data_IF_994354040586
#
_entry.id   IF_994354040586
#
_cell.length_a   1.000
_cell.length_b   1.000
_cell.length_c   1.000
_cell.angle_alpha   90.00
_cell.angle_beta   90.00
_cell.angle_gamma   90.00
#
_symmetry.space_group_name_H-M   'P 1'
#
loop_
_entity.id
_entity.type
_entity.pdbx_description
1 polymer ?
#
# COMPACT_ATOMS: atom_id res chain seq x y z
N UNK A 1 75.41 22.94 -5.77
CA UNK A 1 74.57 21.86 -5.27
C UNK A 1 73.06 22.29 -4.39
N UNK A 2 73.40 23.54 -3.69
CA UNK A 2 72.15 23.85 -2.73
C UNK A 2 70.66 24.53 -3.88
N UNK A 3 71.00 24.73 -5.25
CA UNK A 3 70.46 25.79 -6.02
C UNK A 3 68.96 24.33 -6.49
N UNK A 4 69.93 23.48 -7.31
CA UNK A 4 69.24 22.45 -7.41
C UNK A 4 68.19 21.18 -6.32
N UNK A 5 68.72 20.99 -5.49
CA UNK A 5 68.53 20.75 -3.73
C UNK A 5 66.39 21.47 -3.76
N UNK A 6 66.80 22.92 -4.05
CA UNK A 6 65.65 23.87 -3.56
C UNK A 6 64.73 23.73 -4.53
N UNK A 7 65.20 23.90 -5.80
CA UNK A 7 64.12 23.54 -6.88
C UNK A 7 63.60 21.87 -7.28
N UNK A 8 63.98 21.02 -6.31
CA UNK A 8 63.50 19.95 -6.55
C UNK A 8 62.41 19.59 -5.38
N UNK A 9 62.70 20.23 -4.24
CA UNK A 9 61.67 19.98 -3.37
C UNK A 9 60.28 20.80 -3.64
N UNK A 10 60.67 21.95 -4.14
CA UNK A 10 59.69 22.91 -4.67
C UNK A 10 58.78 22.11 -5.58
N UNK A 11 59.34 21.38 -6.38
CA UNK A 11 58.46 20.41 -7.23
C UNK A 11 57.89 19.41 -6.93
N UNK A 12 58.04 19.00 -5.87
CA UNK A 12 57.96 17.50 -5.13
C UNK A 12 56.78 18.11 -4.10
N UNK A 13 56.90 19.62 -3.68
CA UNK A 13 55.58 20.05 -3.33
C UNK A 13 54.31 20.44 -3.98
N UNK A 14 54.45 20.84 -4.97
CA UNK A 14 53.74 21.22 -6.15
C UNK A 14 52.80 20.04 -6.39
N UNK A 15 53.43 18.96 -6.67
CA UNK A 15 53.12 18.06 -7.67
C UNK A 15 52.10 16.94 -6.37
N UNK A 16 52.27 17.34 -5.10
CA UNK A 16 51.80 16.42 -3.99
C UNK A 16 50.81 17.19 -3.34
N UNK A 17 50.55 18.68 -3.45
CA UNK A 17 49.47 19.63 -3.34
C UNK A 17 48.56 19.09 -4.19
N UNK A 18 48.95 19.06 -5.89
CA UNK A 18 47.90 19.11 -6.67
C UNK A 18 47.27 17.54 -6.88
N UNK A 19 47.97 16.59 -6.70
CA UNK A 19 47.19 14.86 -6.50
C UNK A 19 46.23 15.36 -5.16
N UNK A 20 46.74 15.81 -3.81
CA UNK A 20 45.88 16.06 -2.70
C UNK A 20 44.51 16.81 -3.19
N UNK A 21 44.75 17.62 -3.96
CA UNK A 21 43.35 18.55 -4.69
C UNK A 21 42.51 17.77 -5.36
N UNK A 22 42.90 17.41 -6.47
CA UNK A 22 42.37 16.14 -7.44
C UNK A 22 42.25 15.31 -6.65
N UNK A 23 42.43 14.39 -5.45
CA UNK A 23 41.91 13.73 -4.78
C UNK A 23 40.61 13.76 -4.43
N UNK A 24 40.83 15.05 -3.54
CA UNK A 24 39.35 15.95 -2.81
C UNK A 24 37.93 15.95 -3.60
N UNK A 25 38.72 17.11 -4.82
CA UNK A 25 37.33 16.78 -5.80
C UNK A 25 36.99 15.88 -6.08
N UNK A 26 37.72 14.71 -6.51
CA UNK A 26 36.95 13.54 -6.81
C UNK A 26 36.16 12.68 -5.96
N UNK A 27 36.53 12.58 -4.63
CA UNK A 27 35.88 12.22 -3.68
C UNK A 27 34.60 13.36 -3.63
N UNK A 28 34.59 14.72 -3.27
CA UNK A 28 33.35 15.58 -3.16
C UNK A 28 32.53 14.94 -4.67
N UNK A 29 32.73 15.04 -5.58
CA UNK A 29 32.56 14.76 -6.77
C UNK A 29 31.35 13.00 -6.68
N UNK A 30 32.45 12.25 -5.91
CA UNK A 30 32.05 10.87 -6.17
C UNK A 30 30.14 10.86 -4.91
N UNK A 31 30.88 12.01 -3.98
CA UNK A 31 29.91 12.08 -2.59
C UNK A 31 28.74 12.52 -2.79
N UNK A 32 28.73 13.61 -4.49
CA UNK A 32 27.47 14.09 -4.76
C UNK A 32 27.10 12.79 -5.77
N UNK A 33 27.36 13.00 -6.64
CA UNK A 33 26.75 11.57 -7.32
C UNK A 33 26.22 10.71 -6.17
N UNK A 34 26.59 10.26 -5.29
CA UNK A 34 25.66 8.92 -4.42
C UNK A 34 24.85 9.50 -3.60
N UNK A 35 24.85 10.85 -3.67
CA UNK A 35 23.35 11.99 -3.03
C UNK A 35 22.34 12.39 -4.32
N UNK A 36 22.68 12.08 -5.16
CA UNK A 36 21.30 12.47 -6.06
C UNK A 36 20.94 11.04 -6.92
N UNK A 37 21.58 9.60 -6.39
CA UNK A 37 20.58 9.00 -7.16
C UNK A 37 19.05 8.69 -6.59
N UNK A 38 18.24 9.39 -7.21
CA UNK A 38 16.47 9.42 -6.81
C UNK A 38 16.57 8.20 -6.85
N UNK A 39 15.54 8.25 -5.62
CA UNK A 39 14.71 6.67 -5.08
C UNK A 39 13.95 6.58 -6.42
N UNK A 40 14.03 5.74 -6.94
CA UNK A 40 12.94 5.06 -8.23
C UNK A 40 11.14 5.48 -7.23
N UNK A 41 10.64 6.39 -8.60
CA UNK A 41 9.10 5.95 -8.37
C UNK A 41 8.47 4.80 -8.05
N UNK A 42 7.72 4.51 -7.03
CA UNK A 42 6.78 3.07 -7.24
C UNK A 42 5.36 3.55 -7.06
N UNK A 43 4.91 3.08 -8.61
CA UNK A 43 3.42 3.04 -8.32
C UNK A 43 2.87 2.09 -8.28
N UNK A 44 1.91 1.89 -7.22
CA UNK A 44 0.92 0.91 -6.68
C UNK A 44 -0.08 0.90 -6.91
N UNK A 45 -1.46 -0.29 -7.43
CA UNK A 45 -2.67 -0.39 -7.15
C UNK A 45 -3.00 -0.68 -6.23
N UNK A 46 -4.12 -0.19 -6.03
CA UNK A 46 -5.45 -0.65 -4.55
C UNK A 46 -6.32 -0.87 -5.24
N UNK A 47 -6.78 -2.38 -4.97
CA UNK A 47 -8.34 -2.83 -5.13
C UNK A 47 -8.49 -3.94 -3.96
N UNK A 48 -9.97 -3.92 -4.33
CA UNK A 48 -10.78 -4.80 -3.87
C UNK A 48 -11.88 -6.01 -4.45
N UNK A 49 -12.46 -6.73 -3.82
CA UNK A 49 -13.95 -7.10 -4.28
C UNK A 49 -14.24 -7.36 -5.69
N UNK A 50 -13.31 -8.57 -6.37
CA UNK A 50 -12.81 -8.07 -7.51
C UNK A 50 -13.42 -9.41 -8.98
N UNK A 51 -13.93 -10.31 -8.55
CA UNK A 51 -14.81 -11.29 -9.42
C UNK A 51 -14.27 -11.71 -10.94
N UNK A 52 -14.81 -12.80 -11.39
CA UNK A 52 -14.02 -12.78 -12.50
C UNK A 52 -15.30 -12.12 -13.47
N UNK A 53 -14.37 -11.69 -14.96
CA UNK A 53 -15.35 -11.15 -15.97
C UNK A 53 -14.87 -10.21 -16.19
N UNK A 54 -15.88 -9.31 -17.03
CA UNK A 54 -15.30 -8.02 -18.21
C UNK A 54 -14.97 -7.05 -17.56
N UNK A 55 -15.89 -7.04 -15.77
CA UNK A 55 -15.18 -5.69 -15.31
C UNK A 55 -14.14 -5.91 -14.58
N UNK A 56 -13.83 -7.37 -14.49
CA UNK A 56 -12.25 -7.18 -13.43
C UNK A 56 -11.35 -7.22 -14.40
N UNK A 57 -11.47 -8.08 -15.07
CA UNK A 57 -10.84 -8.02 -16.51
C UNK A 57 -10.43 -6.15 -16.76
N UNK A 58 -10.68 -5.39 -17.29
CA UNK A 58 -10.89 -4.06 -17.80
C UNK A 58 -10.26 -3.10 -16.30
N UNK A 59 -10.17 -3.88 -15.28
CA UNK A 59 -9.78 -3.46 -14.07
C UNK A 59 -8.05 -3.43 -14.15
N UNK A 60 -7.86 -4.75 -14.17
CA UNK A 60 -6.38 -5.07 -14.50
C UNK A 60 -5.53 -4.87 -15.62
N UNK A 61 -6.62 -4.41 -16.78
CA UNK A 61 -6.00 -3.89 -18.00
C UNK A 61 -5.78 -2.30 -17.71
N UNK A 62 -6.42 -1.87 -16.74
CA UNK A 62 -6.03 -0.36 -16.38
C UNK A 62 -4.66 -0.31 -15.58
N UNK A 63 -5.14 -1.36 -14.50
CA UNK A 63 -3.68 -1.40 -13.81
C UNK A 63 -2.55 -1.33 -14.66
N UNK A 64 -2.34 -2.35 -15.87
CA UNK A 64 -1.31 -2.45 -16.71
C UNK A 64 -0.54 -1.57 -17.50
N UNK A 65 -1.96 -0.68 -17.69
CA UNK A 65 -1.91 0.70 -18.96
C UNK A 65 -1.21 1.72 -17.86
N UNK A 66 -1.98 2.12 -16.59
CA UNK A 66 -1.23 3.15 -15.65
C UNK A 66 0.17 2.71 -15.27
N UNK A 67 0.63 1.39 -15.80
CA UNK A 67 2.33 0.78 -15.58
C UNK A 67 2.82 0.82 -14.09
N UNK A 68 1.37 0.12 -13.12
CA UNK A 68 1.54 -0.11 -11.54
C UNK A 68 2.40 -1.06 -11.46
N UNK A 69 3.44 -1.46 -11.15
CA UNK A 69 4.38 -2.17 -10.32
C UNK A 69 3.85 -3.07 -9.51
N UNK A 70 3.21 -2.73 -8.38
CA UNK A 70 2.81 -3.81 -8.33
C UNK A 70 1.09 -3.48 -7.15
N UNK A 71 0.05 -4.98 -7.00
CA UNK A 71 -1.25 -4.64 -6.71
C UNK A 71 -1.23 -5.06 -5.19
N UNK A 72 -1.75 -4.08 -4.44
CA UNK A 72 -2.15 -4.82 -2.58
C UNK A 72 -3.99 -4.96 -3.10
N UNK A 73 -4.00 -5.93 -3.09
CA UNK A 73 -5.58 -6.44 -2.67
C UNK A 73 -5.86 -6.36 -1.24
N UNK A 74 -7.38 -5.80 -0.92
CA UNK A 74 -7.95 -5.94 0.29
C UNK A 74 -8.92 -7.20 -0.02
N UNK A 75 -8.81 -8.31 -0.50
CA UNK A 75 -9.89 -9.42 -0.72
C UNK A 75 -11.13 -9.60 -1.23
N UNK A 76 -11.48 -10.36 -1.18
CA UNK A 76 -12.55 -10.89 -2.14
C UNK A 76 -12.25 -11.10 -3.71
N UNK A 77 -11.31 -12.15 -3.79
CA UNK A 77 -11.14 -12.20 -5.29
C UNK A 77 -12.07 -12.45 -6.35
N UNK A 78 -13.03 -13.60 -6.59
CA UNK A 78 -13.37 -14.45 -7.63
C UNK A 78 -15.13 -14.20 -7.07
N UNK A 79 -15.31 -14.59 -6.02
CA UNK A 79 -16.81 -15.03 -5.82
C UNK A 79 -17.20 -16.18 -6.24
N UNK A 80 -16.22 -17.10 -6.81
CA UNK A 80 -16.39 -18.58 -7.06
C UNK A 80 -16.15 -19.78 -6.72
N UNK A 81 -14.90 -19.57 -5.64
CA UNK A 81 -14.00 -20.13 -5.25
C UNK A 81 -13.11 -21.39 -6.11
N UNK A 82 -12.69 -20.67 -6.97
CA UNK A 82 -11.63 -21.17 -7.76
C UNK A 82 -10.65 -20.54 -8.58
N UNK A 83 -9.28 -20.52 -7.58
CA UNK A 83 -7.96 -20.21 -7.12
C UNK A 83 -7.58 -20.52 -8.36
N UNK A 84 -7.59 -20.96 -9.49
CA UNK A 84 -6.74 -21.18 -10.70
C UNK A 84 -7.30 -20.11 -11.66
N UNK A 85 -8.96 -20.07 -11.84
CA UNK A 85 -9.40 -19.10 -13.10
C UNK A 85 -8.98 -17.52 -12.25
N UNK A 86 -9.05 -17.52 -11.30
CA UNK A 86 -8.57 -16.20 -10.26
C UNK A 86 -6.98 -15.51 -10.85
N UNK A 87 -6.40 -16.17 -10.47
CA UNK A 87 -4.96 -16.76 -10.66
C UNK A 87 -4.95 -16.45 -12.39
N UNK A 88 -5.17 -17.14 -13.23
CA UNK A 88 -5.68 -17.37 -14.83
C UNK A 88 -5.40 -15.52 -15.34
N UNK A 89 -6.52 -15.23 -14.95
CA UNK A 89 -6.94 -14.39 -15.35
C UNK A 89 -5.93 -12.93 -14.61
N UNK A 90 -5.38 -13.01 -13.27
CA UNK A 90 -3.97 -12.23 -13.37
C UNK A 90 -2.81 -12.39 -14.46
N UNK A 91 -2.74 -13.68 -14.62
CA UNK A 91 -2.01 -13.99 -15.51
C UNK A 91 -2.28 -13.46 -16.93
N UNK A 92 -3.13 -13.36 -17.43
CA UNK A 92 -3.38 -13.02 -19.09
C UNK A 92 -3.09 -12.12 -19.02
N UNK A 93 -3.35 -10.88 -17.75
CA UNK A 93 -3.32 -9.62 -18.26
C UNK A 93 -2.09 -9.17 -17.72
N UNK A 94 -1.57 -8.90 -16.46
CA UNK A 94 -0.71 -8.38 -15.76
C UNK A 94 0.65 -9.37 -16.06
N UNK A 95 0.64 -10.65 -16.24
CA UNK A 95 1.94 -11.73 -16.25
C UNK A 95 1.92 -12.64 -14.82
N UNK A 96 2.37 -13.74 -15.06
CA UNK A 96 2.57 -14.68 -14.38
C UNK A 96 3.69 -14.54 -13.06
N UNK A 97 4.41 -13.34 -12.73
CA UNK A 97 5.26 -12.77 -12.34
C UNK A 97 4.98 -11.90 -11.58
N UNK A 98 3.99 -11.07 -11.93
CA UNK A 98 3.75 -9.91 -11.75
C UNK A 98 3.49 -9.70 -9.77
N UNK A 99 4.05 -8.73 -9.11
CA UNK A 99 3.88 -8.60 -7.57
C UNK A 99 2.55 -8.57 -7.40
N UNK A 100 1.73 -9.46 -7.24
CA UNK A 100 0.29 -9.22 -6.19
C UNK A 100 0.19 -9.50 -4.73
N UNK A 101 -0.17 -8.89 -3.81
CA UNK A 101 -0.04 -9.36 -2.72
C UNK A 101 -1.27 -8.86 -2.52
N UNK A 102 -2.19 -9.66 -1.39
CA UNK A 102 -3.32 -9.64 -0.94
C UNK A 102 -3.77 -10.09 0.56
N UNK A 103 -4.79 -9.54 1.00
CA UNK A 103 -5.47 -9.90 2.55
C UNK A 103 -6.74 -10.45 1.58
N UNK A 104 -6.76 -12.13 3.18
CA UNK A 104 -7.89 -12.63 2.24
C UNK A 104 -9.32 -11.83 2.92
N UNK A 105 -10.38 -12.24 1.45
CA UNK A 105 -11.36 -11.65 2.26
C UNK A 105 -12.56 -12.22 2.66
N UNK A 106 -13.98 -12.51 2.84
CA UNK A 106 -15.03 -12.94 3.72
C UNK A 106 -15.19 -14.41 2.93
N UNK A 107 -15.00 -13.83 1.68
CA UNK A 107 -15.93 -14.85 0.15
C UNK A 107 -14.49 -15.96 0.08
N UNK A 108 -13.05 -15.39 0.66
CA UNK A 108 -12.21 -16.11 -0.07
C UNK A 108 -11.60 -17.61 0.78
N UNK A 109 -12.66 -17.33 2.19
CA UNK A 109 -11.62 -18.25 3.27
C UNK A 109 -12.09 -19.98 2.89
N UNK A 110 -13.17 -19.85 2.16
CA UNK A 110 -13.49 -21.64 1.65
C UNK A 110 -12.66 -21.86 1.34
N UNK A 111 -11.93 -21.22 0.22
CA UNK A 111 -10.55 -21.80 -0.44
C UNK A 111 -9.16 -21.09 -0.56
N UNK A 112 -8.76 -20.35 0.86
CA UNK A 112 -7.64 -19.80 1.20
C UNK A 112 -6.75 -20.84 1.21
N UNK A 113 -6.86 -21.89 2.05
CA UNK A 113 -5.55 -22.91 2.20
C UNK A 113 -6.27 -23.55 3.24
N UNK A 114 -5.32 -24.66 3.87
CA UNK A 114 -5.44 -25.53 5.48
C UNK A 114 -6.24 -24.97 5.72
N UNK A 115 -7.00 -24.95 6.47
CA UNK A 115 -7.95 -24.47 7.88
C UNK A 115 -7.50 -25.21 8.90
N UNK A 116 -6.41 -25.88 9.08
CA UNK A 116 -5.27 -25.91 10.77
C UNK A 116 -4.47 -25.01 10.89
N UNK A 117 -5.03 -24.34 12.38
CA UNK A 117 -3.78 -23.39 12.56
C UNK A 117 -2.69 -23.99 13.21
N UNK A 118 -2.04 -24.24 12.10
CA UNK A 118 -0.07 -24.03 11.95
C UNK A 118 0.44 -23.47 12.43
N UNK A 119 1.77 -23.97 14.16
CA UNK A 119 2.38 -23.12 14.65
C UNK A 119 2.98 -22.25 13.46
N UNK A 120 3.32 -21.22 14.24
CA UNK A 120 4.27 -20.47 13.41
C UNK A 120 5.87 -20.94 13.96
N UNK A 121 6.61 -20.71 13.18
CA UNK A 121 6.73 -21.17 11.79
C UNK A 121 7.41 -22.29 11.16
N UNK A 122 6.21 -23.37 10.37
CA UNK A 122 6.90 -24.38 9.36
C UNK A 122 7.25 -24.16 8.55
N UNK A 123 8.96 -23.89 8.55
CA UNK A 123 9.70 -24.60 7.34
C UNK A 123 9.30 -25.69 6.28
N UNK A 124 8.95 -25.41 5.15
CA UNK A 124 9.70 -26.56 4.35
C UNK A 124 8.43 -27.59 4.25
N UNK A 125 6.79 -27.08 4.69
CA UNK A 125 5.77 -28.78 4.65
C UNK A 125 5.18 -28.00 3.13
N UNK A 126 5.82 -29.14 1.95
CA UNK A 126 4.59 -29.28 0.82
C UNK A 126 3.26 -30.12 1.24
N UNK A 127 2.48 -28.51 1.75
CA UNK A 127 1.39 -29.31 1.72
C UNK A 127 0.29 -28.97 0.14
N UNK A 128 -0.01 -29.53 -0.28
CA UNK A 128 -1.43 -29.35 -1.72
C UNK A 128 -2.04 -28.37 -1.41
N UNK A 129 -1.70 -27.14 -0.81
CA UNK A 129 -2.43 -26.38 -0.67
C UNK A 129 -3.63 -25.50 -1.72
N UNK A 130 -3.63 -26.37 -3.07
CA UNK A 130 -4.70 -26.04 -4.13
C UNK A 130 -5.51 -24.62 -3.93
N UNK A 131 -5.24 -23.32 -3.08
CA UNK A 131 -5.84 -22.18 -2.94
C UNK A 131 -4.99 -21.44 -3.28
N UNK A 132 -6.29 -19.82 -2.66
CA UNK A 132 -5.72 -18.78 -2.84
C UNK A 132 -4.14 -18.39 -2.54
N UNK A 133 -4.06 -18.72 -1.22
CA UNK A 133 -2.34 -18.47 -0.47
C UNK A 133 -1.40 -18.75 -1.18
N UNK A 134 -1.91 -20.30 -1.89
CA UNK A 134 -1.00 -21.18 -2.63
C UNK A 134 -0.16 -20.29 -4.15
N UNK A 135 -1.63 -19.59 -4.71
CA UNK A 135 -1.14 -18.92 -5.96
C UNK A 135 -0.24 -17.51 -5.75
N UNK A 136 -0.64 -16.92 -4.52
CA UNK A 136 0.10 -15.47 -4.02
C UNK A 136 1.36 -16.17 -4.11
N UNK A 137 1.51 -17.33 -2.92
CA UNK A 137 3.11 -17.28 -2.81
C UNK A 137 4.19 -17.87 -3.98
N UNK A 138 3.24 -18.61 -5.09
CA UNK A 138 4.04 -18.86 -6.05
C UNK A 138 4.20 -17.56 -7.02
N UNK A 139 3.47 -16.72 -7.17
CA UNK A 139 3.36 -15.48 -7.80
C UNK A 139 5.29 -14.70 -6.86
N UNK A 140 4.99 -14.65 -5.84
CA UNK A 140 6.12 -13.74 -4.98
C UNK A 140 7.24 -14.59 -4.70
N UNK A 141 7.66 -15.92 -5.05
CA UNK A 141 8.52 -16.82 -5.14
C UNK A 141 9.32 -16.11 -6.19
N UNK A 142 8.53 -15.44 -7.66
CA UNK A 142 9.23 -15.48 -8.78
C UNK A 142 10.10 -13.68 -8.44
N UNK A 143 9.76 -13.16 -7.53
CA UNK A 143 9.89 -11.78 -7.20
C UNK A 143 11.10 -11.80 -5.83
N UNK A 144 12.13 -11.91 -5.87
CA UNK A 144 12.98 -11.75 -4.59
C UNK A 144 13.27 -10.45 -3.77
N UNK A 145 12.95 -9.27 -4.46
CA UNK A 145 12.48 -8.18 -3.71
C UNK A 145 11.34 -8.24 -2.68
N UNK A 146 10.73 -8.94 -3.40
CA UNK A 146 9.15 -9.41 -1.98
C UNK A 146 9.26 -10.66 -0.91
N UNK A 147 9.36 -9.80 0.15
CA UNK A 147 9.54 -10.52 1.40
C UNK A 147 8.55 -10.27 2.39
N UNK A 148 8.08 -11.66 2.77
CA UNK A 148 6.72 -11.81 3.79
C UNK A 148 7.28 -12.69 4.33
N UNK A 149 6.80 -12.19 6.12
CA UNK A 149 6.89 -13.10 7.43
C UNK A 149 5.65 -13.44 7.53
N UNK A 150 5.26 -14.45 8.71
CA UNK A 150 4.08 -14.87 9.02
C UNK A 150 3.59 -15.69 7.80
N UNK A 151 1.63 -15.89 8.14
CA UNK A 151 0.70 -16.17 7.54
C UNK A 151 0.03 -15.19 6.67
N UNK A 152 0.73 -15.55 5.56
CA UNK A 152 0.68 -14.89 4.26
C UNK A 152 -1.15 -14.29 4.21
N UNK A 153 -1.16 -13.16 3.74
CA UNK A 153 -2.70 -12.48 3.74
C UNK A 153 -3.59 -13.00 4.29
N UNK A 154 -3.27 -13.48 5.59
CA UNK A 154 -4.00 -13.44 7.14
C UNK A 154 -3.19 -12.70 8.63
N UNK A 155 -2.12 -12.75 8.38
CA UNK A 155 -1.38 -12.10 9.49
C UNK A 155 0.25 -12.37 9.14
N UNK A 156 0.39 -11.19 8.34
CA UNK A 156 1.84 -11.22 7.99
C UNK A 156 2.15 -9.86 7.36
N UNK A 157 3.40 -9.36 7.96
CA UNK A 157 4.28 -8.27 7.14
C UNK A 157 4.73 -8.50 5.87
N UNK A 158 5.06 -7.16 4.78
CA UNK A 158 5.71 -7.57 4.05
C UNK A 158 7.06 -6.23 3.47
N UNK A 159 7.68 -6.46 2.81
CA UNK A 159 8.23 -5.70 2.09
C UNK A 159 8.22 -5.96 0.45
N UNK A 160 8.01 -4.52 0.01
CA UNK A 160 8.88 -4.50 -1.62
C UNK A 160 9.71 -3.39 -1.68
N UNK A 161 10.46 -3.18 -2.74
CA UNK A 161 11.21 -1.75 -2.82
C UNK A 161 11.02 -0.86 -1.80
N UNK A 162 11.03 -0.95 -0.81
CA UNK A 162 11.15 0.37 0.22
C UNK A 162 10.00 0.72 0.91
N UNK A 163 8.89 -0.14 0.78
CA UNK A 163 7.37 -0.16 1.24
C UNK A 163 7.19 -0.94 2.41
N UNK A 164 6.84 -0.92 3.37
CA UNK A 164 6.76 -1.88 4.71
C UNK A 164 5.05 -2.33 4.41
N UNK A 165 4.41 -3.23 4.20
CA UNK A 165 2.80 -3.48 4.64
C UNK A 165 2.69 -4.75 5.30
N UNK A 166 1.16 -4.18 5.72
CA UNK A 166 1.02 -5.37 6.82
C UNK A 166 -0.31 -6.03 5.63
N UNK A 167 -0.42 -7.39 5.56
CA UNK A 167 -1.59 -8.10 5.45
C UNK A 167 -2.00 -8.74 6.38
N UNK A 168 -3.52 -8.34 6.91
CA UNK A 168 -4.27 -8.51 8.17
C UNK A 168 -5.60 -9.06 7.59
N UNK A 169 -6.03 -9.90 8.56
CA UNK A 169 -7.81 -10.55 8.85
C UNK A 169 -8.80 -10.03 9.68
N UNK A 170 -8.25 -9.14 10.14
CA UNK A 170 -9.23 -8.94 11.42
C UNK A 170 -10.80 -9.23 10.96
N UNK A 171 -11.34 -9.58 11.69
CA UNK A 171 -12.67 -10.22 11.90
C UNK A 171 -12.85 -11.12 10.84
N UNK A 172 -11.94 -12.12 10.24
CA UNK A 172 -11.89 -12.58 9.63
C UNK A 172 -11.91 -14.24 10.03
N UNK A 173 -10.19 -14.21 10.56
CA UNK A 173 -9.59 -15.34 10.79
C UNK A 173 -8.22 -15.05 11.87
N UNK A 174 -8.44 -15.87 12.71
CA UNK A 174 -7.42 -15.59 13.59
C UNK A 174 -7.56 -14.35 14.74
N UNK A 175 -7.17 -14.38 16.14
CA UNK A 175 -6.99 -13.14 16.81
C UNK A 175 -5.68 -12.41 17.19
N UNK A 176 -5.96 -11.13 17.84
CA UNK A 176 -4.67 -10.20 18.50
C UNK A 176 -4.17 -9.54 17.07
N UNK A 177 -4.80 -9.27 16.05
CA UNK A 177 -4.50 -8.90 15.05
C UNK A 177 -4.00 -7.74 15.04
N UNK A 178 -4.68 -6.76 16.41
CA UNK A 178 -4.02 -5.18 16.74
C UNK A 178 -2.49 -5.60 17.19
N UNK A 179 -2.44 -6.51 18.24
CA UNK A 179 -0.82 -6.45 18.29
C UNK A 179 0.13 -6.91 18.56
N UNK A 180 -0.02 -7.54 17.00
CA UNK A 180 0.67 -8.57 15.72
C UNK A 180 0.72 -7.08 15.07
N UNK A 181 -0.40 -6.00 14.57
CA UNK A 181 0.14 -4.91 13.91
C UNK A 181 0.85 -4.00 14.67
N UNK A 182 0.92 -3.53 15.41
CA UNK A 182 1.49 -2.76 16.88
C UNK A 182 3.09 -3.41 16.23
N UNK A 183 3.27 -4.94 16.76
CA UNK A 183 4.42 -5.01 17.01
C UNK A 183 5.42 -4.96 15.69
N UNK A 184 4.95 -5.38 14.74
CA UNK A 184 5.33 -5.45 12.81
C UNK A 184 5.78 -4.07 12.19
N UNK A 185 4.72 -2.82 13.41
CA UNK A 185 4.83 -1.26 12.44
C UNK A 185 6.09 -0.91 13.57
N UNK A 186 5.99 -0.95 14.56
CA UNK A 186 6.87 -0.54 15.81
C UNK A 186 8.03 -1.12 15.49
N UNK A 187 8.77 -2.42 15.22
CA UNK A 187 9.80 -2.69 15.08
C UNK A 187 10.10 -2.35 14.16
N UNK A 188 10.05 -2.26 13.33
CA UNK A 188 10.59 -1.08 11.98
C UNK A 188 10.79 0.54 11.69
N UNK A 189 11.77 0.96 10.86
CA UNK A 189 12.27 2.72 10.30
C UNK A 189 11.33 3.00 9.36
N UNK A 190 10.84 2.16 8.53
CA UNK A 190 10.33 2.34 6.73
C UNK A 190 9.44 3.54 7.08
N UNK A 191 9.65 4.57 5.85
CA UNK A 191 8.58 6.14 6.05
C UNK A 191 7.48 5.66 5.77
N UNK A 192 7.15 4.40 5.09
CA UNK A 192 5.92 4.03 4.11
C UNK A 192 5.94 3.03 4.93
N UNK A 193 4.71 2.94 5.39
CA UNK A 193 3.67 1.82 6.02
C UNK A 193 2.62 1.64 5.36
N UNK A 194 1.77 0.39 5.42
CA UNK A 194 0.47 0.25 5.13
C UNK A 194 -0.09 -0.53 5.53
N UNK A 195 -1.48 -0.54 6.20
CA UNK A 195 -2.12 -1.70 6.61
C UNK A 195 -3.28 -1.95 5.80
N UNK A 196 -3.29 -3.40 5.22
CA UNK A 196 -4.94 -4.21 3.96
C UNK A 196 -4.90 -4.66 5.08
N UNK A 197 -6.33 -4.99 4.67
CA UNK A 197 -7.51 -5.67 5.19
C UNK A 197 -8.63 -5.65 4.23
N UNK A 198 -9.49 -6.43 4.73
CA UNK A 198 -10.52 -6.93 3.82
C UNK A 198 -12.19 -5.77 4.52
N UNK A 199 -12.27 -6.73 5.87
CA UNK A 199 -13.74 -5.97 6.47
C UNK A 199 -13.46 -4.42 6.92
N UNK A 200 -14.48 -3.92 7.85
CA UNK A 200 -14.16 -2.44 7.59
C UNK A 200 -15.06 -1.93 9.24
N UNK A 201 -14.93 -1.05 9.84
CA UNK A 201 -15.95 -1.21 10.36
C UNK A 201 -16.60 0.10 9.79
N UNK A 202 -18.28 0.28 10.66
CA UNK A 202 -19.42 0.85 10.32
C UNK A 202 -18.62 2.19 9.60
N UNK A 203 -18.30 3.04 10.75
CA UNK A 203 -18.24 4.10 10.54
C UNK A 203 -16.74 4.62 9.35
N UNK A 204 -16.28 3.63 9.31
CA UNK A 204 -14.76 3.81 8.23
C UNK A 204 -15.11 3.19 6.60
N UNK A 205 -16.29 3.42 6.71
CA UNK A 205 -17.01 3.31 4.61
C UNK A 205 -18.58 4.10 5.28
N UNK A 206 -18.78 3.67 3.75
CA UNK A 206 -20.02 4.96 3.16
C UNK A 206 -21.16 3.88 3.10
N UNK A 207 -21.06 2.85 3.34
CA UNK A 207 -22.92 1.61 3.20
C UNK A 207 -23.05 1.31 4.28
N UNK A 208 -23.42 -0.20 4.44
CA UNK A 208 -24.29 -0.81 5.00
C UNK A 208 -23.68 -2.04 6.33
N UNK A 209 -22.44 -1.57 5.87
CA UNK A 209 -21.33 -2.43 6.78
C UNK A 209 -21.39 -2.31 7.85
N UNK A 210 -20.78 -3.53 8.89
CA UNK A 210 -21.35 -3.50 10.06
C UNK A 210 -19.84 -3.14 10.87
N UNK A 211 -20.10 -3.34 12.29
CA UNK A 211 -18.46 -3.35 12.82
C UNK A 211 -17.93 -4.64 12.83
N UNK A 212 -16.92 -4.76 12.01
CA UNK A 212 -16.58 -6.01 11.63
C UNK A 212 -14.82 -6.63 12.42
N UNK A 213 -14.44 -5.52 12.75
CA UNK A 213 -12.82 -5.35 12.72
C UNK A 213 -12.52 -5.16 13.89
N UNK A 214 -12.94 -4.07 14.78
CA UNK A 214 -13.13 -3.66 16.08
C UNK A 214 -11.50 -2.30 15.86
N UNK A 215 -11.74 -1.55 16.31
CA UNK A 215 -11.23 0.13 16.70
C UNK A 215 -9.66 -0.44 16.96
N UNK A 216 -9.06 -1.44 17.64
CA UNK A 216 -7.83 -1.69 18.41
C UNK A 216 -7.11 -1.43 16.44
N UNK A 217 -7.40 -2.23 15.56
CA UNK A 217 -6.21 -2.26 14.46
C UNK A 217 -6.05 -1.06 14.21
N UNK A 218 -7.37 -0.52 13.68
CA UNK A 218 -7.25 0.80 13.25
C UNK A 218 -6.29 1.48 13.85
N UNK A 219 -6.66 2.27 15.65
CA UNK A 219 -5.70 2.62 16.63
C UNK A 219 -3.94 2.60 16.05
N UNK A 220 -3.74 0.98 16.49
CA UNK A 220 -2.30 0.21 16.29
C UNK A 220 -1.55 0.89 14.66
N UNK A 221 -2.55 0.76 13.43
CA UNK A 221 -1.72 1.61 12.31
C UNK A 221 -1.73 3.07 12.32
N UNK A 222 -2.33 3.67 12.86
CA UNK A 222 -2.25 5.16 12.76
C UNK A 222 -1.20 5.39 14.00
N UNK A 223 -1.24 5.01 15.21
CA UNK A 223 0.04 5.22 16.22
C UNK A 223 0.82 5.03 15.51
N UNK A 224 1.00 4.12 14.37
CA UNK A 224 2.49 3.82 13.68
C UNK A 224 2.86 4.60 12.80
N UNK A 225 1.63 5.73 12.32
CA UNK A 225 1.88 6.03 11.18
C UNK A 225 1.81 5.52 9.71
N UNK A 226 0.53 4.54 9.89
CA UNK A 226 0.46 3.36 8.54
C UNK A 226 -0.88 4.31 7.76
N UNK A 227 -0.68 4.26 6.63
CA UNK A 227 -2.06 4.42 5.54
C UNK A 227 -2.62 2.99 5.87
N UNK A 228 -4.16 3.56 5.68
CA UNK A 228 -4.95 2.51 5.75
C UNK A 228 -5.61 1.78 4.95
N UNK A 229 -5.85 0.51 4.17
CA UNK A 229 -6.87 0.53 2.99
C UNK A 229 -7.91 -0.85 3.19
N UNK A 230 -8.75 -0.78 3.27
CA UNK A 230 -9.79 -1.63 3.10
C UNK A 230 -10.61 -2.36 1.96
N UNK A 231 -11.35 -3.24 2.21
CA UNK A 231 -12.37 -3.52 1.11
C UNK A 231 -13.59 -3.88 1.57
N UNK A 232 -14.48 -4.71 0.83
CA UNK A 232 -15.57 -4.90 1.07
C UNK A 232 -17.53 -4.05 1.36
N UNK A 233 -16.90 -2.94 0.98
CA UNK A 233 -18.53 -1.95 1.05
C UNK A 233 -18.04 -2.05 -0.51
N UNK A 234 -18.55 -2.44 -1.55
CA UNK A 234 -18.18 -2.17 -3.06
C UNK A 234 -18.47 -0.65 -3.66
N UNK A 235 -17.25 0.06 -3.22
CA UNK A 235 -17.53 1.34 -3.38
C UNK A 235 -16.12 1.68 -3.41
N UNK A 236 -15.50 3.38 -3.54
CA UNK A 236 -14.40 4.11 -3.47
C UNK A 236 -14.82 5.18 -2.33
N UNK A 237 -14.28 5.18 -1.18
CA UNK A 237 -14.25 6.45 -0.13
C UNK A 237 -12.80 6.47 0.27
N UNK A 238 -12.33 8.00 0.22
CA UNK A 238 -10.94 8.49 1.45
C UNK A 238 -11.82 9.26 2.35
N UNK A 239 -10.96 9.05 3.44
CA UNK A 239 -10.88 10.23 4.30
C UNK A 239 -10.20 11.20 4.32
N UNK A 240 -10.25 12.26 5.33
CA UNK A 240 -9.36 13.19 5.36
C UNK A 240 -8.05 12.46 6.67
N UNK A 241 -7.13 13.60 6.69
CA UNK A 241 -6.29 12.92 7.76
C UNK A 241 -7.00 12.97 9.17
N UNK A 242 -7.29 11.71 9.68
CA UNK A 242 -7.57 11.63 11.17
C UNK A 242 -6.96 11.36 12.52
N UNK A 243 -7.04 12.03 13.44
CA UNK A 243 -6.28 11.29 15.08
C UNK A 243 -6.78 10.70 15.55
N UNK A 244 -8.42 10.21 15.50
CA UNK A 244 -9.10 9.40 15.90
C UNK A 244 -10.28 8.73 15.21
N UNK A 245 -10.06 8.08 14.89
CA UNK A 245 -11.02 6.62 13.56
C UNK A 245 -12.42 7.19 14.62
N UNK A 246 -12.46 6.37 15.70
CA UNK A 246 -13.34 6.06 16.86
C UNK A 246 -14.35 7.02 17.20
N UNK A 247 -13.95 7.77 17.21
CA UNK A 247 -14.46 9.65 17.55
C UNK A 247 -14.69 10.28 16.21
N UNK A 248 -13.83 9.55 15.44
CA UNK A 248 -14.34 10.59 13.68
C UNK A 248 -13.57 12.11 13.74
N UNK A 249 -12.06 12.29 14.55
CA UNK A 249 -11.97 13.45 14.76
C UNK A 249 -10.77 13.40 13.47
N UNK A 250 -11.00 15.12 12.45
CA UNK A 250 -10.15 15.02 11.60
C UNK A 250 -8.80 15.64 12.01
N UNK A 251 -8.19 15.67 11.91
CA UNK A 251 -6.88 16.61 12.25
C UNK A 251 -6.54 17.95 11.79
N UNK A 252 -7.21 19.24 12.77
CA UNK A 252 -7.13 20.12 12.65
C UNK A 252 -5.94 20.96 12.23
N UNK A 253 -4.50 20.19 12.09
CA UNK A 253 -3.69 20.87 11.70
C UNK A 253 -3.23 20.39 10.37
N UNK A 254 -4.34 19.48 9.84
CA UNK A 254 -4.58 18.71 8.15
C UNK A 254 -5.33 18.91 7.48
N UNK A 255 -6.46 19.34 7.33
CA UNK A 255 -7.75 19.14 7.26
C UNK A 255 -8.30 19.10 5.94
N UNK A 256 -7.08 19.68 4.80
CA UNK A 256 -7.40 19.79 3.62
C UNK A 256 -7.45 18.34 2.63
N UNK A 257 -8.48 17.99 2.30
CA UNK A 257 -8.83 17.09 1.53
C UNK A 257 -7.83 16.52 0.49
N UNK A 258 -7.39 17.48 -0.48
CA UNK A 258 -6.23 16.69 -1.38
C UNK A 258 -5.13 16.70 -1.07
N UNK A 259 -4.75 16.95 0.73
CA UNK A 259 -3.24 16.88 1.26
C UNK A 259 -3.56 16.23 2.49
N UNK A 260 -3.06 14.70 2.47
CA UNK A 260 -2.86 14.09 3.36
C UNK A 260 -1.43 14.16 4.15
N UNK A 261 -1.42 13.57 5.58
CA UNK A 261 -0.57 13.33 6.03
C UNK A 261 -0.59 11.68 7.16
N UNK A 262 0.76 11.30 6.82
CA UNK A 262 0.77 10.20 7.86
C UNK A 262 1.73 10.69 8.46
N UNK A 263 2.07 10.18 10.37
CA UNK A 263 2.48 10.23 11.22
C UNK A 263 1.90 9.33 12.55
N UNK A 264 3.31 9.61 13.33
CA UNK A 264 2.58 8.40 15.08
C UNK A 264 0.95 9.60 15.07
N UNK A 265 0.43 8.25 15.49
CA UNK A 265 -0.85 9.50 15.68
C UNK A 265 -2.18 9.99 15.04
N UNK A 266 -1.48 9.97 13.73
CA UNK A 266 -2.42 10.11 12.72
C UNK A 266 -2.21 9.95 11.38
N UNK A 267 -3.55 9.03 10.78
CA UNK A 267 -3.34 8.60 9.39
C UNK A 267 -4.85 8.92 8.52
N UNK A 268 -4.95 8.11 7.44
CA UNK A 268 -6.36 8.21 6.73
C UNK A 268 -6.30 6.85 6.32
N UNK A 269 -7.96 6.30 6.26
CA UNK A 269 -8.67 5.07 5.64
C UNK A 269 -9.14 5.49 4.05
N UNK A 270 -9.10 4.34 3.08
CA UNK A 270 -8.99 4.20 2.17
C UNK A 270 -10.06 2.66 2.17
N UNK A 271 -11.14 3.19 1.25
CA UNK A 271 -11.72 1.97 0.92
C UNK A 271 -11.62 1.88 -0.63
N UNK A 272 -11.14 0.66 -1.26
CA UNK A 272 -10.80 0.60 -2.77
C UNK A 272 -11.46 -0.71 -3.27
N UNK A 273 -12.90 -0.72 -2.98
CA UNK A 273 -13.88 -1.80 -3.48
C UNK A 273 -14.59 -1.66 -5.06
N UNK A 274 -13.86 -1.36 -5.92
CA UNK A 274 -14.40 -1.23 -7.30
C UNK A 274 -13.65 -2.04 -8.70
N UNK A 275 -13.02 -3.30 -7.64
CA UNK A 275 -12.22 -4.08 -8.60
C UNK A 275 -12.91 -5.16 -9.58
N UNK A 276 -14.34 -4.62 -9.85
CA UNK A 276 -15.34 -5.37 -11.05
C UNK A 276 -16.12 -6.42 -10.30
N UNK A 277 -16.41 -6.48 -9.36
CA UNK A 277 -17.74 -7.87 -8.38
C UNK A 277 -19.29 -6.98 -8.75
N UNK A 278 -19.16 -5.95 -8.39
CA UNK A 278 -20.61 -4.98 -8.03
C UNK A 278 -20.16 -3.41 -7.60
N UNK A 279 -21.36 -2.37 -7.73
CA UNK A 279 -21.04 -1.32 -7.36
C UNK A 279 -22.03 -1.42 -6.13
N UNK A 280 -22.20 -0.61 -5.17
CA UNK A 280 -23.20 -0.56 -4.01
C UNK A 280 -23.59 0.87 -3.75
N UNK A 281 -25.07 1.31 -3.27
CA UNK A 281 -25.07 2.74 -3.16
C UNK A 281 -24.74 2.96 -2.18
N UNK A 282 -24.20 4.40 -1.50
CA UNK A 282 -24.01 4.89 -0.22
C UNK A 282 -25.13 4.42 1.09
N UNK A 283 -24.97 4.39 2.10
CA UNK A 283 -26.38 4.88 2.70
C UNK A 283 -26.25 5.65 3.94
N UNK A 284 -24.97 6.14 4.32
CA UNK A 284 -24.51 7.31 5.68
C UNK A 284 -24.40 8.63 5.16
N UNK A 285 -24.13 8.90 3.49
CA UNK A 285 -23.97 10.35 3.06
C UNK A 285 -25.26 10.72 2.68
N UNK A 286 -26.32 10.79 3.41
CA UNK A 286 -27.41 11.69 2.99
C UNK A 286 -27.45 13.46 2.89
N UNK A 287 -27.92 14.42 2.24
CA UNK A 287 -27.93 13.89 1.20
C UNK A 287 -26.92 13.76 0.07
N UNK A 288 -26.93 12.81 -1.47
CA UNK A 288 -25.88 12.15 -1.69
C UNK A 288 -25.26 13.11 -2.77
N UNK A 289 -24.67 14.15 -2.53
CA UNK A 289 -24.06 15.52 -3.38
C UNK A 289 -22.65 15.41 -2.52
N UNK A 290 -21.48 15.48 -3.53
CA UNK A 290 -20.02 15.38 -2.28
C UNK A 290 -19.80 16.62 -3.45
N UNK A 291 -18.64 17.42 -2.16
CA UNK A 291 -18.34 16.93 -0.75
C UNK A 291 -19.38 16.69 0.33
N UNK A 292 -19.56 15.81 1.03
CA UNK A 292 -21.02 15.65 1.53
C UNK A 292 -20.44 15.36 3.34
N UNK A 293 -20.64 15.36 3.97
CA UNK A 293 -21.58 15.67 5.24
C UNK A 293 -21.73 14.29 6.26
N UNK A 294 -20.78 13.23 5.65
CA UNK A 294 -20.43 11.96 6.61
C UNK A 294 -19.72 12.51 7.65
N UNK A 295 -20.42 13.66 8.55
CA UNK A 295 -18.93 13.67 9.93
C UNK A 295 -17.75 14.37 9.37
N UNK A 296 -18.16 15.26 8.04
CA UNK A 296 -17.05 16.24 7.35
C UNK A 296 -15.66 15.12 6.82
N UNK A 297 -15.90 14.02 7.28
CA UNK A 297 -14.62 13.01 7.48
C UNK A 297 -13.85 12.68 6.18
N UNK A 298 -15.36 12.58 5.45
CA UNK A 298 -14.94 12.05 4.17
C UNK A 298 -14.31 12.96 2.91
N UNK A 299 -13.37 12.81 2.36
CA UNK A 299 -12.67 13.44 1.68
C UNK A 299 -13.19 13.12 -0.24
N UNK A 300 -13.38 12.42 -0.12
CA UNK A 300 -13.78 11.58 -1.67
C UNK A 300 -15.00 10.43 -1.52
N UNK A 301 -15.80 9.96 -2.22
CA UNK A 301 -16.91 9.01 -2.05
C UNK A 301 -17.00 8.65 -3.27
N UNK A 302 -17.37 7.67 -3.62
CA UNK A 302 -17.84 7.39 -5.24
C UNK A 302 -18.54 6.04 -5.10
N UNK A 303 -19.87 6.20 -5.69
CA UNK A 303 -20.93 4.96 -5.26
C UNK A 303 -21.72 5.06 -6.52
N UNK A 304 -22.71 4.39 -6.34
CA UNK A 304 -23.78 3.78 -7.71
C UNK A 304 -24.46 5.12 -7.48
N UNK A 305 -24.68 5.90 -6.28
CA UNK A 305 -25.42 7.54 -6.51
C UNK A 305 -24.78 7.96 -7.39
N UNK A 306 -23.50 8.31 -7.42
CA UNK A 306 -22.27 9.15 -8.18
C UNK A 306 -22.08 8.78 -9.54
N UNK A 307 -22.77 7.88 -9.79
CA UNK A 307 -22.23 6.70 -11.34
C UNK A 307 -21.41 6.38 -11.51
N UNK A 308 -21.38 5.64 -10.40
CA UNK A 308 -19.68 5.13 -10.37
C UNK A 308 -19.31 4.06 -10.99
N UNK A 309 -18.10 3.81 -11.97
CA UNK A 309 -17.88 2.48 -12.21
C UNK A 309 -16.55 1.93 -11.95
N UNK A 310 -16.38 0.72 -12.39
CA UNK A 310 -15.05 0.12 -11.77
C UNK A 310 -13.57 0.86 -11.16
N UNK A 311 -12.95 0.68 -11.08
CA UNK A 311 -11.01 0.85 -11.11
C UNK A 311 -10.58 0.47 -9.74
N UNK A 312 -9.50 1.28 -9.74
CA UNK A 312 -8.28 1.48 -8.88
C UNK A 312 -7.56 2.61 -8.25
N UNK A 313 -7.48 2.50 -7.10
CA UNK A 313 -6.71 3.59 -6.48
C UNK A 313 -5.37 3.25 -6.87
N UNK A 314 -4.33 4.18 -7.37
CA UNK A 314 -2.93 4.15 -7.52
C UNK A 314 -2.34 5.02 -6.98
N UNK A 315 -1.22 4.94 -6.42
CA UNK A 315 -0.29 5.84 -5.25
C UNK A 315 1.30 5.24 -6.32
N UNK A 316 1.79 6.47 -6.90
CA UNK A 316 3.36 6.92 -6.76
C UNK A 316 3.82 7.31 -5.60
N UNK A 317 4.83 6.84 -5.05
CA UNK A 317 5.76 6.69 -3.67
C UNK A 317 7.00 7.23 -4.29
N UNK A 318 7.43 7.32 -3.44
CA UNK A 318 8.91 8.57 -4.36
C UNK A 318 9.07 9.50 -5.20
N UNK A 319 7.80 10.67 -4.92
CA UNK A 319 7.29 11.68 -6.25
C UNK A 319 8.58 12.30 -6.23
N UNK A 320 9.22 12.62 -7.62
CA UNK A 320 10.39 13.77 -8.05
C UNK A 320 11.59 13.06 -7.08
N UNK A 321 11.55 11.70 -6.84
CA UNK A 321 12.91 11.38 -5.54
C UNK A 321 12.78 11.68 -4.36
N UNK A 322 11.73 12.20 -3.84
CA UNK A 322 11.50 12.63 -2.27
C UNK A 322 10.84 11.85 -1.75
N UNK A 323 11.80 11.11 -0.68
CA UNK A 323 11.39 9.48 0.15
C UNK A 323 10.49 9.57 0.85
N UNK A 324 9.75 10.93 0.99
CA UNK A 324 8.36 11.07 2.22
C UNK A 324 6.83 11.52 1.31
N UNK A 325 7.33 11.78 0.06
CA UNK A 325 6.22 12.36 -1.28
C UNK A 325 5.69 10.76 -1.64
N UNK A 326 4.64 10.94 -1.78
CA UNK A 326 3.45 10.23 -2.31
C UNK A 326 2.40 10.96 -2.66
N UNK A 327 1.95 10.48 -4.55
CA UNK A 327 0.54 11.14 -5.30
C UNK A 327 -0.50 10.39 -5.27
N UNK A 328 -1.49 9.91 -4.96
CA UNK A 328 -2.56 8.84 -5.10
C UNK A 328 -3.81 9.42 -6.43
N UNK A 329 -4.26 8.82 -6.90
CA UNK A 329 -5.58 9.59 -7.58
C UNK A 329 -6.50 8.04 -7.67
N UNK A 330 -7.37 8.17 -7.87
CA UNK A 330 -8.61 6.83 -8.06
C UNK A 330 -8.99 7.13 -9.48
N UNK A 331 -8.54 6.29 -10.15
CA UNK A 331 -9.18 5.90 -11.92
C UNK A 331 -9.93 4.96 -12.08
N UNK A 332 -11.23 5.22 -12.93
CA UNK A 332 -12.21 4.18 -13.32
C UNK A 332 -11.87 3.64 -14.77
N UNK A 333 -12.64 2.74 -15.25
CA UNK A 333 -12.13 2.04 -16.34
C UNK A 333 -12.09 2.97 -17.88
N UNK A 334 -13.15 3.60 -17.33
CA UNK A 334 -13.72 4.86 -18.37
C UNK A 334 -12.39 5.91 -18.71
N UNK A 335 -11.59 6.32 -17.41
CA UNK A 335 -10.41 6.83 -17.82
C UNK A 335 -10.62 8.25 -16.95
N UNK A 336 -11.62 8.04 -16.19
CA UNK A 336 -11.97 9.31 -15.54
C UNK A 336 -11.03 9.07 -14.35
N UNK A 337 -10.57 10.41 -13.89
CA UNK A 337 -9.75 10.51 -12.66
C UNK A 337 -11.17 10.99 -11.58
N UNK A 338 -11.53 10.28 -10.41
CA UNK A 338 -12.26 10.29 -9.59
C UNK A 338 -11.82 11.55 -8.13
N UNK A 339 -10.68 10.81 -7.78
CA UNK A 339 -10.05 11.47 -6.34
C UNK A 339 -8.60 11.57 -7.12
N UNK A 340 -8.21 12.65 -6.70
CA UNK A 340 -6.58 12.90 -6.36
C UNK A 340 -6.16 13.52 -5.32
N UNK A 341 -4.94 13.12 -4.62
CA UNK A 341 -4.22 13.44 -3.52
C UNK A 341 -2.99 12.95 -3.61
N UNK A 342 -2.34 14.38 -2.36
CA UNK A 342 -1.09 14.48 -2.28
C UNK A 342 -0.62 13.23 -1.02
N UNK A 343 0.28 12.70 -0.42
CA UNK A 343 0.49 12.84 1.01
C UNK A 343 2.08 12.91 0.97
N UNK A 344 2.11 13.16 2.31
CA UNK A 344 3.20 13.17 3.46
C UNK A 344 3.60 12.02 4.32
N UNK A 345 4.42 11.79 4.37
CA UNK A 345 4.76 10.94 5.25
C UNK A 345 5.99 11.87 6.68
N UNK A 346 5.49 11.50 7.38
CA UNK A 346 6.51 12.04 8.61
C UNK A 346 6.46 11.35 9.92
N UNK A 347 6.52 10.08 9.29
CA UNK A 347 7.41 8.41 9.86
C UNK A 347 9.05 8.81 10.50
N UNK A 348 9.08 8.66 11.54
CA UNK A 348 10.69 8.84 11.59
C UNK A 348 11.28 10.03 11.96
N UNK A 349 10.36 11.21 11.87
CA UNK A 349 10.95 12.53 11.77
C UNK A 349 10.38 13.09 13.00
N UNK A 350 11.42 13.59 13.92
CA UNK A 350 11.06 14.09 14.99
C UNK A 350 11.03 15.72 14.49
#
# INVERSE_FOLDING_TARGET
>A
MKKALIITIVLVFVSVVTLSSILIFTQEEAVIQKQTQSIPELRVAFIGDQGLGPNAIAVLELIRDEGARMVLHQGDFDYEDDPDKWDKQISDVLGSDFPYFASIGNHDVKKWGLLIPIPDPLPDLEFGWGGYQEKLYDRLKKNPDAICIGNLGVKSSCTYQGLFFILAAPGLKNLDHDSFIEKQLSDNDFIWKICSWHLTMSAMQIGKKQNDTGWEVYEACKNNGAIIVTGHEHSYSRSKTLIDFENQIVDPEWSEPGKLRVKEGASFVVVSSLGGKSIRSQDRCFPTSYPNDCNEIWASIYTSNQDANYGALFCTFYVQGEPNKAYCYFKNIDGKIIDEFSVTSFVGKD
#
